data_IF_380577097542
#
_entry.id   IF_380577097542
#
_cell.length_a   1.000
_cell.length_b   1.000
_cell.length_c   1.000
_cell.angle_alpha   90.00
_cell.angle_beta   90.00
_cell.angle_gamma   90.00
#
_symmetry.space_group_name_H-M   'P 1'
#
loop_
_entity.id
_entity.type
_entity.pdbx_description
1 polymer ?
#
# COMPACT_ATOMS: atom_id res chain seq x y z
N UNK A 1 -7.77 -17.59 11.72
CA UNK A 1 -7.31 -16.07 11.92
C UNK A 1 -6.64 -15.95 10.37
N UNK A 2 -6.84 -15.17 9.96
CA UNK A 2 -6.52 -14.58 8.26
C UNK A 2 -6.14 -14.02 7.77
N UNK A 3 -5.17 -13.62 7.60
CA UNK A 3 -4.31 -12.75 7.13
C UNK A 3 -3.59 -12.96 5.96
N UNK A 4 -2.88 -11.49 5.73
CA UNK A 4 -1.97 -11.70 3.93
C UNK A 4 -0.84 -10.89 4.79
N UNK A 5 0.52 -11.60 4.80
CA UNK A 5 1.83 -11.09 4.84
C UNK A 5 1.88 -10.16 3.72
N UNK A 6 2.37 -8.82 3.78
CA UNK A 6 2.44 -8.06 2.61
C UNK A 6 3.90 -7.15 2.99
N UNK A 7 4.50 -7.20 1.91
CA UNK A 7 5.95 -6.03 2.14
C UNK A 7 6.15 -4.55 1.30
N UNK A 8 6.65 -3.88 2.75
CA UNK A 8 6.49 -2.84 2.60
C UNK A 8 7.53 -2.08 2.35
N UNK A 9 8.41 -1.31 1.01
CA UNK A 9 9.38 -0.84 1.56
C UNK A 9 10.34 -1.91 1.95
N UNK A 10 10.18 -2.86 1.76
CA UNK A 10 11.13 -4.21 2.23
C UNK A 10 10.77 -4.90 3.78
N UNK A 11 10.02 -4.24 4.08
CA UNK A 11 9.11 -4.43 5.80
C UNK A 11 7.91 -5.69 5.57
N UNK A 12 8.62 -6.68 6.28
CA UNK A 12 6.88 -7.52 6.08
C UNK A 12 6.42 -6.71 7.43
N UNK A 13 4.58 -6.68 7.04
CA UNK A 13 3.35 -6.42 7.36
C UNK A 13 2.43 -7.52 7.49
N UNK A 14 1.67 -7.14 8.54
CA UNK A 14 0.57 -8.74 8.55
C UNK A 14 -0.72 -8.01 8.28
N UNK A 15 -1.48 -8.19 7.36
CA UNK A 15 -2.26 -7.63 6.86
C UNK A 15 -3.74 -8.25 7.21
N UNK A 16 -5.32 -7.68 7.42
CA UNK A 16 -6.48 -8.37 7.94
C UNK A 16 -6.50 -8.87 6.26
N UNK A 17 -7.11 -10.06 6.33
CA UNK A 17 -7.35 -10.60 4.64
C UNK A 17 -8.17 -9.71 3.72
N UNK A 18 -9.29 -9.28 3.79
CA UNK A 18 -9.95 -8.43 3.67
C UNK A 18 -9.78 -6.47 3.03
N UNK A 19 -8.41 -6.42 3.38
CA UNK A 19 -7.62 -5.12 3.52
C UNK A 19 -7.22 -4.84 2.13
N UNK A 20 -7.71 -3.47 1.96
CA UNK A 20 -7.65 -2.61 0.75
C UNK A 20 -5.92 -2.26 0.46
N UNK A 21 -5.53 -1.69 -0.56
CA UNK A 21 -4.29 -1.20 -0.42
C UNK A 21 -4.57 -0.01 0.03
N UNK A 22 -5.36 1.26 -0.14
CA UNK A 22 -5.89 2.50 0.58
C UNK A 22 -6.13 1.83 2.39
N UNK A 23 -6.31 0.89 2.39
CA UNK A 23 -6.33 0.81 4.04
C UNK A 23 -5.44 0.82 4.56
N UNK A 24 -4.08 0.21 4.02
CA UNK A 24 -2.64 -0.22 4.37
C UNK A 24 -2.10 0.92 4.54
N UNK A 25 -2.62 1.92 3.60
CA UNK A 25 -1.36 3.00 3.75
C UNK A 25 -2.17 4.02 4.77
N UNK A 26 -3.57 4.12 4.85
CA UNK A 26 -4.30 5.18 6.09
C UNK A 26 -3.65 4.38 7.51
N UNK A 27 -3.78 2.85 7.44
CA UNK A 27 -2.93 2.27 8.76
C UNK A 27 -1.70 2.50 9.11
N UNK A 28 -0.64 2.67 7.99
CA UNK A 28 0.45 3.12 8.31
C UNK A 28 0.89 4.64 8.27
N UNK A 29 0.31 4.87 7.96
CA UNK A 29 -0.28 6.95 8.66
C UNK A 29 0.56 7.43 7.31
N UNK A 30 0.65 6.84 6.19
CA UNK A 30 0.72 7.50 4.56
C UNK A 30 -0.82 8.35 4.26
N UNK A 31 -0.27 9.66 3.63
CA UNK A 31 -0.85 10.18 3.31
C UNK A 31 -1.28 10.05 1.40
N UNK A 32 -2.10 9.52 2.01
CA UNK A 32 -2.81 9.05 0.05
C UNK A 32 -2.43 10.15 -0.77
N UNK A 33 -2.37 11.08 -0.74
CA UNK A 33 -2.58 12.37 -1.65
C UNK A 33 -1.12 12.67 -1.80
N UNK A 34 -0.33 12.28 -1.31
CA UNK A 34 1.50 12.81 -1.46
C UNK A 34 2.42 11.61 -1.34
N UNK A 35 1.78 10.15 -1.63
CA UNK A 35 2.62 9.01 -2.25
C UNK A 35 2.41 8.45 -3.83
N UNK A 36 3.53 8.37 -4.07
CA UNK A 36 3.46 7.51 -4.88
C UNK A 36 3.54 5.51 -4.59
N UNK A 37 2.76 5.16 -5.00
CA UNK A 37 2.51 3.71 -5.13
C UNK A 37 2.88 2.85 -6.03
N UNK A 38 3.74 1.97 -5.64
CA UNK A 38 3.80 0.74 -6.62
C UNK A 38 3.82 -0.62 -6.09
N UNK A 39 3.04 -1.46 -6.65
CA UNK A 39 2.19 -2.38 -6.60
C UNK A 39 2.80 -3.25 -7.36
N UNK A 40 3.50 -4.48 -6.96
CA UNK A 40 4.14 -5.82 -7.74
C UNK A 40 4.50 -5.19 -8.84
N UNK A 41 5.37 -3.98 -8.62
CA UNK A 41 5.76 -3.39 -10.19
C UNK A 41 5.48 -2.51 -11.19
N UNK A 42 4.09 -2.06 -10.49
CA UNK A 42 3.29 -1.30 -11.36
C UNK A 42 2.72 0.30 -10.59
N UNK A 43 3.32 0.77 -11.34
CA UNK A 43 2.14 2.02 -10.39
C UNK A 43 1.28 2.32 -10.43
N UNK A 44 0.46 2.50 -9.23
CA UNK A 44 -0.94 2.55 -9.14
C UNK A 44 -1.66 4.31 -8.59
N UNK A 45 -2.26 4.63 -9.68
CA UNK A 45 -3.20 5.51 -9.36
C UNK A 45 -3.70 5.78 -8.12
N UNK A 46 -4.32 7.08 -7.62
CA UNK A 46 -4.41 7.16 -6.35
C UNK A 46 -5.59 6.82 -6.36
N UNK A 47 -6.51 7.09 -7.46
CA UNK A 47 -8.01 6.60 -8.26
C UNK A 47 -8.00 5.32 -7.22
N UNK A 48 -7.35 3.98 -7.75
CA UNK A 48 -7.55 2.76 -7.34
C UNK A 48 -7.40 2.30 -6.28
N UNK A 49 -6.90 2.58 -5.77
CA UNK A 49 -6.18 2.33 -4.19
C UNK A 49 -6.96 1.76 -3.22
N UNK A 50 -8.30 2.02 -3.54
CA UNK A 50 -9.34 1.29 -2.54
C UNK A 50 -10.19 0.25 -3.35
N UNK A 51 -9.30 0.04 -4.81
CA UNK A 51 -10.02 -1.18 -5.65
C UNK A 51 -9.46 -2.58 -5.39
N UNK A 52 -7.78 -1.85 -5.13
CA UNK A 52 -6.82 -3.36 -4.80
C UNK A 52 -6.82 -3.82 -3.50
N UNK A 53 -7.44 -4.89 -3.85
CA UNK A 53 -7.41 -5.89 -2.20
C UNK A 53 -6.38 -6.83 -2.33
N UNK A 54 -5.61 -6.02 -1.13
CA UNK A 54 -4.28 -7.32 -0.78
C UNK A 54 -4.30 -8.42 -0.71
N UNK A 55 -3.09 -9.41 -1.03
CA UNK A 55 -3.23 -10.46 -1.38
C UNK A 55 -1.58 -10.74 -0.38
N UNK A 56 -1.72 -12.20 -0.12
CA UNK A 56 -0.28 -12.73 0.34
C UNK A 56 0.83 -12.41 -0.66
N UNK A 57 1.82 -11.93 0.04
CA UNK A 57 3.25 -12.15 -0.40
C UNK A 57 3.51 -10.88 -1.76
N UNK A 58 2.21 -9.80 -1.46
CA UNK A 58 2.02 -8.37 -2.27
C UNK A 58 3.52 -7.32 -1.66
N UNK A 59 4.11 -6.63 -2.67
CA UNK A 59 5.39 -6.13 -2.70
C UNK A 59 4.55 -5.21 -2.67
N UNK A 60 5.24 -3.96 -1.81
CA UNK A 60 4.72 -2.32 -2.01
C UNK A 60 5.99 -1.22 -1.81
N UNK A 61 6.25 -0.54 -2.86
CA UNK A 61 7.21 0.24 -2.59
C UNK A 61 6.18 1.46 -2.70
N UNK A 62 6.60 2.25 -1.52
CA UNK A 62 6.35 3.62 -1.38
C UNK A 62 6.32 5.19 -1.16
N UNK A 63 7.05 5.78 -1.92
CA UNK A 63 7.66 6.73 -1.95
C UNK A 63 6.63 8.15 -1.42
N UNK A 64 7.27 8.50 -0.27
CA UNK A 64 6.57 10.12 0.09
C UNK A 64 6.90 11.40 -0.84
N UNK A 65 5.73 12.24 -1.51
CA UNK A 65 6.47 13.10 -2.30
C UNK A 65 6.57 14.38 -1.35
N UNK A 66 8.16 14.94 -1.23
CA UNK A 66 8.32 15.97 -0.15
C UNK A 66 8.06 17.09 -0.92
N UNK A 67 8.00 18.46 -0.67
CA UNK A 67 8.37 19.68 -0.95
C UNK A 67 7.20 20.32 -1.58
N UNK A 68 6.70 20.97 -2.18
CA UNK A 68 5.48 21.64 -2.57
C UNK A 68 5.92 22.46 -2.72
N UNK A 69 5.69 22.54 -3.12
CA UNK A 69 5.79 23.85 -3.49
C UNK A 69 4.92 24.64 -3.81
#
# INVERSE_FOLDING_TARGET
MHYNTVFVNGEAFNCDYSMSLYDLLTYLDFDVNRVVVEYNQKIISSYDLSEIVLTNHDKLEIITIVGGG
#
